data_IF_982448969391
#
_entry.id   IF_982448969391
#
_cell.length_a   1.000
_cell.length_b   1.000
_cell.length_c   1.000
_cell.angle_alpha   90.00
_cell.angle_beta   90.00
_cell.angle_gamma   90.00
#
_symmetry.space_group_name_H-M   'P 1'
#
loop_
_entity.id
_entity.type
_entity.pdbx_description
1 polymer ?
#
# COMPACT_ATOMS: atom_id res chain seq x y z
N UNK A 1 -12.54 31.89 0.68
CA UNK A 1 -12.46 30.28 2.05
C UNK A 1 -12.10 29.65 2.23
N UNK A 2 -10.65 29.10 2.97
CA UNK A 2 -10.31 27.84 2.97
C UNK A 2 -11.43 27.11 3.34
N UNK A 3 -11.40 25.92 2.32
CA UNK A 3 -12.34 24.86 2.36
C UNK A 3 -10.94 23.94 3.87
N UNK A 4 -12.51 23.10 4.14
CA UNK A 4 -11.44 22.24 4.83
C UNK A 4 -10.62 21.21 4.49
N UNK A 5 -10.45 21.26 3.09
CA UNK A 5 -10.20 21.04 1.55
C UNK A 5 -8.63 21.59 1.28
N UNK A 6 -8.23 21.90 1.79
CA UNK A 6 -7.03 22.90 1.63
C UNK A 6 -5.57 21.94 2.42
N UNK A 7 -5.69 20.84 1.98
CA UNK A 7 -4.47 20.01 3.10
C UNK A 7 -4.01 19.13 2.13
N UNK A 8 -2.36 19.27 2.15
CA UNK A 8 -1.40 18.15 1.33
C UNK A 8 -2.06 16.88 1.49
N UNK A 9 -2.12 16.02 0.08
CA UNK A 9 -2.44 14.53 0.30
C UNK A 9 -1.35 13.83 0.35
N UNK A 10 -1.61 12.65 0.96
CA UNK A 10 -0.36 11.73 0.94
C UNK A 10 -0.89 10.33 0.58
N UNK A 11 0.81 9.75 0.40
CA UNK A 11 0.27 8.14 0.45
C UNK A 11 0.00 7.74 1.37
N UNK A 12 -1.02 6.41 1.89
CA UNK A 12 -1.22 5.58 2.17
C UNK A 12 -0.63 3.81 2.10
N UNK A 13 0.29 3.83 2.76
CA UNK A 13 1.26 2.54 2.43
C UNK A 13 0.52 1.02 3.63
N UNK A 14 0.19 0.84 2.75
CA UNK A 14 -0.54 -0.94 3.49
C UNK A 14 0.79 -1.89 3.56
N UNK A 15 1.61 -2.13 4.46
CA UNK A 15 2.78 -3.10 4.64
C UNK A 15 1.81 -4.35 5.39
N UNK A 16 2.29 -6.04 4.54
CA UNK A 16 1.63 -6.79 5.27
C UNK A 16 2.38 -7.86 4.49
N UNK A 17 2.74 -9.48 5.78
CA UNK A 17 2.70 -10.22 5.02
C UNK A 17 2.02 -10.97 4.02
N UNK A 18 2.25 -11.97 3.39
CA UNK A 18 1.34 -12.42 2.49
C UNK A 18 0.31 -13.29 3.47
N UNK A 19 -1.23 -12.97 2.97
CA UNK A 19 -2.01 -13.16 3.86
C UNK A 19 -2.62 -12.31 4.81
N UNK A 20 -1.73 -11.29 5.30
CA UNK A 20 -2.31 -10.50 6.09
C UNK A 20 -4.12 -9.68 5.86
N UNK A 21 -4.63 -9.88 4.81
CA UNK A 21 -5.66 -9.40 4.67
C UNK A 21 -5.99 -8.04 3.69
N UNK A 22 -5.01 -7.09 3.19
CA UNK A 22 -4.38 -6.22 2.98
C UNK A 22 -6.17 -5.64 1.98
N UNK A 23 -5.90 -6.35 0.72
CA UNK A 23 -7.22 -6.34 -0.11
C UNK A 23 -8.47 -6.16 0.47
N UNK A 24 -8.81 -6.93 1.57
CA UNK A 24 -10.25 -6.88 2.02
C UNK A 24 -10.37 -5.15 2.82
N UNK A 25 -9.20 -5.42 3.65
CA UNK A 25 -8.77 -3.76 4.45
C UNK A 25 -9.08 -2.27 3.54
N UNK A 26 -8.35 -2.88 2.42
CA UNK A 26 -8.50 -1.30 1.33
C UNK A 26 -9.64 -0.92 0.73
N UNK A 27 -10.43 -2.37 0.53
CA UNK A 27 -11.87 -2.20 0.08
C UNK A 27 -12.72 -1.69 0.17
N UNK A 28 -12.49 -1.76 1.94
CA UNK A 28 -14.02 -1.51 2.42
C UNK A 28 -13.78 0.09 2.76
N UNK A 29 -12.28 0.63 3.34
CA UNK A 29 -12.06 1.87 3.48
C UNK A 29 -12.67 2.22 2.48
N UNK A 30 -12.26 2.30 0.70
CA UNK A 30 -12.73 3.06 -0.47
C UNK A 30 -14.32 2.81 -0.73
N UNK A 31 -14.74 1.83 -0.47
CA UNK A 31 -16.34 1.99 -0.12
C UNK A 31 -16.84 3.06 0.14
N UNK A 32 -16.44 3.09 1.66
CA UNK A 32 -16.61 4.19 2.58
C UNK A 32 -16.22 5.69 2.34
N UNK A 33 -14.94 5.72 1.69
CA UNK A 33 -14.14 7.06 1.01
C UNK A 33 -13.92 7.33 -0.21
N UNK A 34 -14.67 8.27 -0.71
CA UNK A 34 -14.51 8.71 -2.50
C UNK A 34 -12.76 9.26 -2.34
N UNK A 35 -12.60 9.88 -1.05
CA UNK A 35 -11.43 11.42 -1.00
C UNK A 35 -9.85 10.31 -1.22
N UNK A 36 -10.56 8.95 -0.93
CA UNK A 36 -9.10 8.03 -0.93
C UNK A 36 -8.67 7.39 -2.63
N UNK A 37 -7.89 7.41 -3.39
CA UNK A 37 -8.01 6.61 -4.54
C UNK A 37 -7.28 5.37 -4.38
N UNK A 38 -7.17 4.35 -5.10
CA UNK A 38 -6.16 3.07 -4.73
C UNK A 38 -4.94 3.52 -6.50
N UNK A 39 -3.81 3.36 -5.44
CA UNK A 39 -2.64 2.49 -6.65
C UNK A 39 -3.12 1.07 -7.46
N UNK A 40 -3.27 1.21 -8.71
CA UNK A 40 -3.07 -0.09 -9.30
C UNK A 40 -1.90 -0.42 -9.81
N UNK A 41 -0.61 -1.40 -9.37
CA UNK A 41 0.22 -1.59 -9.47
C UNK A 41 0.47 -2.68 -10.95
N UNK A 42 1.72 -1.91 -11.68
CA UNK A 42 2.31 -2.84 -12.80
C UNK A 42 2.63 -4.03 -12.56
N UNK A 43 2.26 -4.92 -13.00
CA UNK A 43 3.25 -6.38 -13.11
C UNK A 43 3.59 -7.04 -13.92
N UNK A 44 4.58 -7.77 -14.45
CA UNK A 44 4.97 -9.20 -15.43
C UNK A 44 4.51 -10.34 -15.33
N UNK A 45 3.37 -10.22 -14.33
CA UNK A 45 3.16 -11.81 -13.84
C UNK A 45 1.74 -12.07 -14.61
N UNK A 46 1.36 -13.45 -15.31
CA UNK A 46 -0.04 -13.42 -15.68
C UNK A 46 -0.81 -13.29 -14.61
N UNK A 47 -2.11 -12.29 -15.31
CA UNK A 47 -3.64 -12.32 -14.40
C UNK A 47 -3.61 -13.81 -14.10
N UNK A 48 -4.07 -14.02 -12.96
CA UNK A 48 -5.44 -15.54 -12.49
C UNK A 48 -6.50 -15.28 -13.22
N UNK A 49 -7.43 -16.11 -12.90
CA UNK A 49 -8.94 -16.35 -13.38
C UNK A 49 -10.01 -15.53 -13.55
N UNK A 50 -9.50 -14.95 -11.87
CA UNK A 50 -10.43 -13.67 -11.52
C UNK A 50 -10.01 -12.12 -11.41
N UNK A 51 -8.76 -12.25 -12.12
CA UNK A 51 -8.11 -10.81 -12.14
C UNK A 51 -8.06 -9.58 -13.06
N UNK A 52 -8.83 -8.73 -12.89
CA UNK A 52 -9.39 -8.09 -14.40
C UNK A 52 -8.03 -7.23 -14.63
N UNK A 53 -7.38 -6.58 -15.62
CA UNK A 53 -6.47 -5.99 -16.04
C UNK A 53 -6.83 -4.73 -15.52
N UNK A 54 -6.10 -3.27 -15.33
CA UNK A 54 -6.76 -2.09 -15.17
C UNK A 54 -7.30 -2.14 -13.49
N UNK A 55 -7.54 -2.87 -12.91
CA UNK A 55 -8.58 -3.15 -11.85
C UNK A 55 -7.91 -3.37 -10.48
N UNK A 56 -7.27 -4.83 -11.00
CA UNK A 56 -6.25 -5.05 -9.65
C UNK A 56 -4.77 -5.02 -9.78
N UNK A 57 -4.35 -5.05 -10.99
CA UNK A 57 -2.56 -4.92 -11.97
C UNK A 57 -3.19 -4.47 -13.07
N UNK A 58 -1.65 -3.31 -13.46
CA UNK A 58 -1.89 -3.47 -14.70
C UNK A 58 -0.74 -4.57 -15.15
N UNK A 59 -1.37 -5.49 -15.99
CA UNK A 59 -0.98 -6.69 -16.86
C UNK A 59 0.24 -5.93 -18.01
N UNK A 60 1.38 -6.28 -17.88
CA UNK A 60 2.53 -6.11 -19.02
C UNK A 60 3.48 -6.70 -19.29
N UNK A 61 3.64 -6.94 -20.27
CA UNK A 61 5.40 -7.03 -20.86
C UNK A 61 6.41 -7.22 -19.87
N UNK A 62 7.15 -8.10 -19.62
CA UNK A 62 8.83 -7.72 -19.17
C UNK A 62 9.40 -6.37 -19.90
N UNK A 63 9.40 -6.36 -21.42
CA UNK A 63 10.15 -6.01 -21.86
C UNK A 63 9.06 -4.52 -21.74
N UNK A 64 8.18 -3.87 -21.38
CA UNK A 64 7.07 -2.90 -21.10
C UNK A 64 7.84 -2.02 -20.01
N UNK A 65 7.56 -3.18 -18.82
CA UNK A 65 8.52 -2.76 -17.93
C UNK A 65 9.69 -2.17 -17.95
N UNK A 66 10.52 -2.83 -18.21
CA UNK A 66 11.72 -2.51 -18.73
C UNK A 66 12.12 -1.14 -19.18
N UNK A 67 10.97 -1.02 -20.27
CA UNK A 67 11.19 0.18 -20.42
C UNK A 67 10.44 1.69 -19.18
N UNK A 68 9.90 1.84 -18.97
CA UNK A 68 8.91 2.08 -17.75
C UNK A 68 10.02 2.67 -16.68
N UNK A 69 10.96 1.30 -16.56
CA UNK A 69 11.50 1.44 -15.85
C UNK A 69 13.20 2.35 -16.28
N UNK A 70 13.36 2.15 -17.63
CA UNK A 70 14.71 3.00 -18.06
C UNK A 70 13.77 4.34 -18.49
N UNK A 71 13.10 5.13 -18.44
CA UNK A 71 12.27 5.92 -18.54
C UNK A 71 12.11 6.96 -17.23
N UNK A 72 12.16 5.97 -15.94
CA UNK A 72 12.19 6.54 -14.52
C UNK A 72 10.62 6.67 -13.96
N UNK A 73 10.08 6.11 -14.34
CA UNK A 73 8.46 6.46 -14.10
C UNK A 73 8.08 5.86 -13.39
N UNK A 74 8.71 4.52 -12.77
CA UNK A 74 8.29 3.52 -11.13
C UNK A 74 8.55 4.94 -10.29
N UNK A 75 7.69 4.72 -8.86
CA UNK A 75 7.99 5.68 -7.69
C UNK A 75 8.76 4.48 -6.74
N UNK A 76 8.39 3.26 -7.45
CA UNK A 76 9.58 2.23 -6.47
C UNK A 76 9.31 0.68 -7.68
N UNK A 77 10.15 0.27 -7.48
CA UNK A 77 9.94 -1.26 -8.16
C UNK A 77 10.75 -2.58 -7.73
N UNK A 78 9.77 -3.61 -7.70
CA UNK A 78 10.61 -4.75 -6.95
C UNK A 78 10.33 -6.06 -7.80
N UNK A 79 11.29 -6.91 -7.37
CA UNK A 79 10.98 -8.14 -7.83
C UNK A 79 10.18 -9.05 -6.39
N UNK A 80 9.16 -9.33 -7.12
CA UNK A 80 8.37 -10.46 -6.00
C UNK A 80 7.98 -11.52 -6.22
N UNK A 81 8.56 -12.63 -5.56
CA UNK A 81 8.14 -14.34 -6.16
C UNK A 81 8.51 -14.32 -7.77
N UNK A 82 10.02 -13.82 -8.41
CA UNK A 82 10.18 -13.92 -9.72
C UNK A 82 9.55 -13.07 -10.98
N UNK A 83 8.38 -12.33 -10.20
CA UNK A 83 8.10 -11.51 -11.15
C UNK A 83 8.18 -9.69 -10.75
N UNK A 84 8.10 -8.79 -11.58
CA UNK A 84 7.99 -7.39 -11.37
C UNK A 84 7.08 -6.74 -10.86
N UNK A 85 6.89 -5.89 -10.03
CA UNK A 85 5.88 -4.82 -9.76
C UNK A 85 6.19 -3.54 -9.61
N UNK A 86 5.94 -2.48 -9.64
CA UNK A 86 6.04 -1.22 -9.85
C UNK A 86 5.07 -0.16 -9.44
N UNK A 87 5.20 0.78 -9.18
CA UNK A 87 4.18 2.00 -9.11
C UNK A 87 4.41 3.39 -9.79
N UNK A 88 3.18 3.48 -10.36
CA UNK A 88 3.73 4.52 -11.70
C UNK A 88 3.83 5.94 -10.90
N UNK A 89 4.95 6.53 -10.63
CA UNK A 89 5.48 7.96 -10.43
C UNK A 89 4.45 8.80 -11.09
N UNK A 90 4.33 9.03 -12.13
CA UNK A 90 3.11 9.73 -13.10
C UNK A 90 2.08 10.12 -12.41
N UNK A 91 1.44 8.70 -12.24
CA UNK A 91 0.13 8.52 -11.73
C UNK A 91 0.03 8.86 -10.18
N UNK A 92 0.63 8.89 -9.36
CA UNK A 92 0.80 9.38 -8.11
C UNK A 92 1.11 10.67 -8.11
N UNK A 93 2.30 11.78 -8.74
CA UNK A 93 2.13 13.09 -8.67
C UNK A 93 0.72 13.48 -9.04
N UNK A 94 -0.26 12.95 -10.05
CA UNK A 94 -1.49 13.48 -10.97
C UNK A 94 -1.94 13.42 -9.42
N UNK A 95 -2.48 12.08 -9.10
CA UNK A 95 -3.76 12.08 -8.14
C UNK A 95 -3.40 13.07 -6.85
N UNK A 96 -2.15 12.87 -5.78
CA UNK A 96 -1.94 13.69 -5.37
C UNK A 96 -2.22 15.16 -4.96
N UNK A 97 -2.26 15.70 -6.14
CA UNK A 97 -2.83 16.40 -6.74
C UNK A 97 -4.11 16.98 -5.64
N UNK A 98 -5.26 16.06 -5.65
CA UNK A 98 -6.04 15.93 -5.25
C UNK A 98 -6.98 15.00 -4.03
N UNK A 99 -6.42 13.92 -4.18
CA UNK A 99 -6.77 12.56 -3.10
C UNK A 99 -5.97 12.16 -2.56
N UNK A 100 -6.13 11.92 -1.38
CA UNK A 100 -4.77 10.60 -0.72
C UNK A 100 -4.77 9.67 -1.61
N UNK A 101 -3.95 8.71 -1.61
CA UNK A 101 -3.53 7.68 -2.54
C UNK A 101 -3.26 6.37 -1.24
N UNK A 102 -4.08 5.43 -1.28
CA UNK A 102 -3.84 3.93 -0.55
C UNK A 102 -3.42 3.06 -1.57
N UNK A 103 -2.19 2.29 -1.50
CA UNK A 103 -1.64 1.36 -1.45
C UNK A 103 -0.88 -0.12 -1.15
N UNK A 104 -0.86 -1.22 -1.69
CA UNK A 104 -0.80 -2.09 -0.66
C UNK A 104 0.42 -2.73 -1.67
N UNK A 105 1.87 -2.52 -1.41
CA UNK A 105 3.42 -2.91 -1.61
C UNK A 105 3.53 -3.62 -1.21
N UNK A 106 5.27 -4.78 -1.33
CA UNK A 106 5.71 -5.29 -0.27
C UNK A 106 6.70 -4.11 0.16
N UNK A 107 7.80 -4.73 1.27
CA UNK A 107 8.54 -4.16 2.41
C UNK A 107 9.94 -3.65 1.31
N UNK A 108 10.21 -4.10 0.06
CA UNK A 108 11.28 -3.61 -0.80
C UNK A 108 10.85 -2.25 -1.22
N UNK A 109 9.28 -2.21 -1.85
CA UNK A 109 8.96 -0.97 -2.20
C UNK A 109 8.29 -0.19 -1.40
N UNK A 110 8.44 -0.31 0.02
CA UNK A 110 7.77 0.58 0.99
C UNK A 110 9.14 1.37 1.09
N UNK A 111 10.19 0.54 1.54
CA UNK A 111 11.61 1.21 1.87
C UNK A 111 12.02 1.97 0.52
N UNK A 112 11.67 1.71 -0.53
CA UNK A 112 12.07 2.87 -2.04
C UNK A 112 11.59 3.91 -1.73
N UNK A 113 10.05 4.13 -1.49
CA UNK A 113 8.88 4.95 -1.17
C UNK A 113 9.71 5.93 -0.22
N UNK A 114 10.02 5.62 1.39
CA UNK A 114 10.53 6.03 2.26
C UNK A 114 11.30 6.95 2.74
N UNK A 115 12.56 6.53 1.16
CA UNK A 115 13.61 7.20 0.69
C UNK A 115 13.60 8.62 -0.15
N UNK A 116 12.09 8.64 -0.43
CA UNK A 116 11.47 9.65 -1.39
C UNK A 116 10.79 10.91 -0.37
N UNK A 117 11.13 12.13 -1.37
CA UNK A 117 10.29 13.17 -0.58
C UNK A 117 8.52 13.24 -0.81
N UNK A 118 8.56 12.02 -0.96
CA UNK A 118 6.81 12.16 -1.06
C UNK A 118 6.30 11.86 -0.06
N UNK A 119 5.30 12.55 0.69
CA UNK A 119 4.86 12.74 1.84
C UNK A 119 4.24 11.31 1.90
N UNK A 120 4.25 10.68 3.02
CA UNK A 120 3.25 8.92 3.21
C UNK A 120 3.42 8.61 4.35
N UNK A 121 2.77 7.97 4.52
CA UNK A 121 2.41 7.08 6.17
C UNK A 121 2.39 5.65 5.94
N UNK A 122 3.26 5.21 6.71
CA UNK A 122 3.21 3.39 6.32
C UNK A 122 2.77 2.74 7.99
N UNK A 123 1.89 1.62 7.24
CA UNK A 123 0.96 1.07 8.41
C UNK A 123 0.86 -0.58 7.65
N UNK A 124 2.50 -0.80 8.91
CA UNK A 124 1.96 -2.47 8.80
C UNK A 124 1.41 -3.35 9.46
N UNK A 125 0.46 -4.10 8.84
CA UNK A 125 -0.58 -4.87 9.01
C UNK A 125 -0.22 -6.37 9.38
N UNK A 126 -0.08 -6.72 10.96
CA UNK A 126 -0.32 -7.93 11.07
C UNK A 126 -1.66 -8.87 11.68
N UNK A 127 -1.68 -10.82 11.20
CA UNK A 127 -2.93 -11.05 11.74
C UNK A 127 -2.37 -11.22 13.36
N UNK A 128 -3.87 -11.93 13.98
CA UNK A 128 -3.39 -11.87 15.21
C UNK A 128 -2.32 -12.77 16.13
N UNK A 129 -1.97 -13.41 15.53
CA UNK A 129 -1.04 -14.58 16.08
C UNK A 129 -0.24 -15.49 14.65
N UNK A 130 1.43 -16.14 14.98
CA UNK A 130 1.60 -16.53 14.09
C UNK A 130 0.92 -17.99 13.65
N UNK A 131 0.03 -18.54 14.22
CA UNK A 131 -0.50 -19.51 14.32
C UNK A 131 -1.95 -19.28 12.98
N UNK A 132 -2.21 -18.20 13.26
CA UNK A 132 -3.68 -17.86 12.33
C UNK A 132 -2.93 -17.38 10.94
N UNK A 133 -1.62 -16.79 11.25
CA UNK A 133 -0.94 -16.46 9.82
C UNK A 133 -1.01 -17.61 9.20
N UNK A 134 0.16 -18.51 9.65
CA UNK A 134 0.05 -19.96 9.06
C UNK A 134 -0.94 -20.57 8.61
N UNK A 135 -2.26 -20.68 9.11
CA UNK A 135 -3.96 -21.11 8.69
C UNK A 135 -3.84 -20.30 7.44
N UNK A 136 -3.73 -19.27 7.90
CA UNK A 136 -4.40 -17.99 6.37
C UNK A 136 -3.47 -18.52 5.01
N UNK A 137 -2.16 -18.99 5.41
CA UNK A 137 -1.17 -18.99 4.45
C UNK A 137 -1.71 -20.20 3.71
N UNK A 138 -1.78 -21.54 4.49
CA UNK A 138 -2.36 -22.37 4.26
C UNK A 138 -3.69 -22.50 3.36
N UNK A 139 -4.72 -21.64 3.61
CA UNK A 139 -5.94 -22.02 3.39
C UNK A 139 -6.15 -21.18 2.06
N UNK A 140 -4.96 -19.97 1.39
CA UNK A 140 -5.34 -19.58 -0.10
C UNK A 140 -4.83 -20.48 -0.73
N UNK A 141 -4.75 -21.85 -0.37
CA UNK A 141 -4.19 -22.84 -1.23
C UNK A 141 -3.14 -23.07 -2.05
N UNK A 142 -2.90 -24.59 -2.94
CA UNK A 142 -2.18 -25.43 -4.06
C UNK A 142 -0.95 -25.23 -3.94
N UNK A 143 -0.19 -24.06 -3.05
CA UNK A 143 1.37 -24.19 -3.19
C UNK A 143 1.67 -25.50 -2.32
N UNK A 144 2.45 -26.28 -2.69
CA UNK A 144 3.60 -26.90 -2.47
C UNK A 144 4.29 -26.81 -1.19
N UNK A 145 4.39 -27.66 0.08
CA UNK A 145 5.14 -27.13 1.42
C UNK A 145 6.17 -26.54 0.65
N UNK A 146 6.80 -26.61 -0.30
CA UNK A 146 8.25 -25.80 -0.24
C UNK A 146 8.27 -24.18 -0.29
N UNK A 147 7.00 -24.08 -1.30
CA UNK A 147 6.45 -22.90 -1.49
C UNK A 147 5.95 -22.27 -0.23
N UNK A 148 5.17 -23.36 0.86
CA UNK A 148 4.75 -22.20 2.10
C UNK A 148 5.83 -22.00 2.71
N UNK A 149 7.09 -22.78 2.86
CA UNK A 149 8.26 -22.51 3.40
C UNK A 149 8.81 -21.31 3.12
N UNK A 150 8.84 -21.26 1.79
CA UNK A 150 10.02 -20.14 1.33
C UNK A 150 8.86 -18.76 1.55
N UNK A 151 7.78 -18.45 1.52
CA UNK A 151 6.51 -17.69 1.95
C UNK A 151 7.12 -17.47 3.32
N UNK A 152 6.84 -18.32 4.31
CA UNK A 152 7.37 -18.23 6.10
C UNK A 152 8.91 -17.66 6.12
N UNK A 153 9.65 -18.17 5.32
CA UNK A 153 10.84 -17.21 5.80
C UNK A 153 11.04 -15.89 5.19
N UNK A 154 10.55 -15.59 3.46
CA UNK A 154 10.14 -14.22 3.14
C UNK A 154 9.46 -13.48 4.59
N UNK A 155 8.67 -13.79 4.87
CA UNK A 155 7.59 -12.91 5.98
C UNK A 155 8.29 -12.97 7.56
N UNK A 156 8.76 -13.84 7.89
CA UNK A 156 9.74 -14.11 9.21
C UNK A 156 10.61 -12.72 9.06
N UNK A 157 11.49 -12.72 7.91
CA UNK A 157 12.35 -11.25 7.65
C UNK A 157 11.84 -10.19 7.51
N UNK A 158 10.45 -10.36 6.31
CA UNK A 158 9.59 -8.80 6.35
C UNK A 158 8.97 -8.51 8.06
N UNK A 159 8.97 -9.24 8.56
CA UNK A 159 8.72 -8.85 10.53
C UNK A 159 9.78 -8.67 10.95
N UNK A 160 11.00 -9.07 10.91
CA UNK A 160 12.18 -8.27 11.18
C UNK A 160 12.47 -6.32 11.36
N UNK A 161 11.57 -6.21 10.17
CA UNK A 161 12.02 -5.25 9.64
C UNK A 161 10.30 -4.28 9.85
N UNK A 162 10.16 -4.45 10.92
CA UNK A 162 8.40 -4.29 11.38
C UNK A 162 8.72 -2.72 12.02
N UNK A 163 9.94 -2.60 12.14
CA UNK A 163 10.11 -1.62 13.25
C UNK A 163 10.56 -0.31 12.98
N UNK A 164 10.77 -0.73 11.10
CA UNK A 164 10.97 0.98 10.17
C UNK A 164 9.65 1.84 10.08
N UNK A 165 8.64 0.79 9.86
CA UNK A 165 7.34 1.35 9.97
C UNK A 165 6.34 2.29 10.70
N UNK A 166 5.68 3.27 10.40
CA UNK A 166 5.30 4.37 11.51
C UNK A 166 3.80 3.75 12.75
N UNK A 167 3.41 2.87 11.82
CA UNK A 167 1.82 2.39 12.45
C UNK A 167 2.13 0.38 12.25
N UNK A 168 1.61 0.55 13.39
CA UNK A 168 1.10 -1.10 13.40
C UNK A 168 -0.52 -1.56 13.61
N UNK A 169 -1.31 -2.62 12.50
CA UNK A 169 -2.76 -2.52 12.98
C UNK A 169 -2.87 -4.19 13.22
N UNK A 170 -3.25 -4.79 14.13
CA UNK A 170 -3.30 -5.70 14.29
C UNK A 170 -5.32 -6.51 13.45
N UNK A 171 -4.69 -7.46 12.66
CA UNK A 171 -6.11 -7.47 11.99
C UNK A 171 -7.02 -9.10 12.19
N UNK A 172 -7.22 -8.90 13.88
CA UNK A 172 -7.91 -10.20 14.23
C UNK A 172 -9.39 -10.00 13.69
N UNK A 173 -9.96 -8.75 13.70
CA UNK A 173 -10.94 -8.42 12.95
C UNK A 173 -11.32 -7.20 12.28
N UNK A 174 -12.00 -7.82 10.93
CA UNK A 174 -11.58 -7.00 9.66
C UNK A 174 -12.12 -5.42 9.87
N UNK A 175 -13.57 -5.15 10.68
CA UNK A 175 -13.88 -4.09 11.12
C UNK A 175 -13.45 -3.12 12.18
N UNK A 176 -12.61 -3.86 12.75
CA UNK A 176 -11.30 -3.23 13.68
C UNK A 176 -10.70 -2.92 13.26
N UNK A 177 -9.55 -3.48 12.28
CA UNK A 177 -8.43 -3.12 11.72
C UNK A 177 -8.86 -1.63 10.62
N UNK A 178 -10.01 -2.11 9.88
CA UNK A 178 -10.45 -0.86 9.11
C UNK A 178 -10.49 0.14 10.01
N UNK A 179 -11.30 0.24 10.99
CA UNK A 179 -11.59 1.75 11.69
C UNK A 179 -10.48 2.01 12.56
N UNK A 180 -9.24 1.37 12.58
CA UNK A 180 -8.07 1.58 13.15
C UNK A 180 -7.44 2.20 12.39
N UNK A 181 -7.24 1.73 11.02
CA UNK A 181 -6.41 2.63 10.04
C UNK A 181 -7.29 3.86 9.65
N UNK A 182 -8.59 4.13 9.43
CA UNK A 182 -9.22 5.36 9.35
C UNK A 182 -8.92 6.06 10.47
N UNK A 183 -9.02 5.75 11.28
CA UNK A 183 -8.41 6.83 12.67
C UNK A 183 -7.00 7.28 12.14
N UNK A 184 -6.23 6.09 12.07
CA UNK A 184 -4.76 6.83 11.90
C UNK A 184 -4.96 7.92 10.52
N UNK A 185 -5.66 7.63 9.62
CA UNK A 185 -5.61 8.25 8.07
C UNK A 185 -6.03 9.61 8.71
N UNK A 186 -7.26 9.61 9.28
CA UNK A 186 -7.93 10.89 10.06
C UNK A 186 -7.01 11.95 10.87
N UNK A 187 -6.56 11.10 12.16
CA UNK A 187 -5.02 11.60 12.44
C UNK A 187 -4.07 12.63 11.61
N UNK A 188 -3.20 12.00 10.90
CA UNK A 188 -2.21 12.28 9.85
C UNK A 188 -3.02 13.62 9.19
N UNK A 189 -4.35 13.62 8.50
CA UNK A 189 -5.42 14.44 8.00
C UNK A 189 -4.85 15.58 8.43
N UNK A 190 -5.16 15.48 9.92
CA UNK A 190 -5.44 16.39 10.85
C UNK A 190 -4.04 17.54 11.20
N UNK A 191 -2.58 16.62 11.14
CA UNK A 191 -1.52 17.41 11.37
C UNK A 191 -1.10 18.50 10.66
N UNK A 192 -0.47 19.66 11.88
CA UNK A 192 -0.43 21.49 11.50
C UNK A 192 0.57 21.28 9.91
N UNK A 193 1.32 20.43 9.93
CA UNK A 193 2.00 20.36 8.57
C UNK A 193 1.14 20.16 7.37
N UNK A 194 0.27 19.74 7.51
CA UNK A 194 -0.34 19.12 5.74
C UNK A 194 -1.67 20.29 5.86
N UNK A 195 -1.73 21.39 6.42
CA UNK A 195 -2.47 22.71 6.07
C UNK A 195 -1.51 23.46 5.28
N UNK A 196 -2.32 23.96 4.00
CA UNK A 196 -1.40 24.68 3.48
C UNK A 196 -2.43 26.33 3.63
N UNK A 197 -1.15 26.98 3.85
CA UNK A 197 -1.41 28.91 3.65
C UNK A 197 -2.52 28.58 5.25
N UNK A 198 -2.05 28.12 6.44
CA UNK A 198 -2.42 28.56 7.37
C UNK A 198 -3.13 29.39 7.79
N UNK A 199 -1.90 30.06 7.76
CA UNK A 199 -1.19 31.96 8.18
C UNK A 199 -2.22 33.14 7.37
N UNK A 200 -2.40 32.43 6.12
CA UNK A 200 -3.30 33.65 5.98
C UNK A 200 -4.77 33.45 5.89
N UNK A 201 -4.95 32.13 6.72
CA UNK A 201 -6.45 32.36 6.90
C UNK A 201 -7.04 32.98 7.81
N UNK A 202 -6.37 33.61 8.79
CA UNK A 202 -6.72 35.05 9.70
C UNK A 202 -6.06 36.16 9.52
N UNK A 203 -6.07 36.20 8.45
CA UNK A 203 -5.79 37.70 7.82
C UNK A 203 -4.42 38.52 7.99
N UNK A 204 -3.60 37.88 7.69
CA UNK A 204 -2.22 37.88 6.90
C UNK A 204 -2.48 38.93 6.18
#
# INVERSE_FOLDING_TARGET
MLSKDNKRKFLIILISPSGGGKTAIFTKILADNSEIKYSVSFTTRKARNNEVDGVHYNFISEDKFLEMKKSGDFLESAIVHGYWYGTSKSYINNVLKKNNIIMDIDVQGAKQIMKSDVDHITIFILPPSREVWLERLKRRGTDSKEVIQVRLESAEKEIQEIRDFQYLVINDDLNKAVNDIETIIKAEENKIERYINIEEYYGG
#
